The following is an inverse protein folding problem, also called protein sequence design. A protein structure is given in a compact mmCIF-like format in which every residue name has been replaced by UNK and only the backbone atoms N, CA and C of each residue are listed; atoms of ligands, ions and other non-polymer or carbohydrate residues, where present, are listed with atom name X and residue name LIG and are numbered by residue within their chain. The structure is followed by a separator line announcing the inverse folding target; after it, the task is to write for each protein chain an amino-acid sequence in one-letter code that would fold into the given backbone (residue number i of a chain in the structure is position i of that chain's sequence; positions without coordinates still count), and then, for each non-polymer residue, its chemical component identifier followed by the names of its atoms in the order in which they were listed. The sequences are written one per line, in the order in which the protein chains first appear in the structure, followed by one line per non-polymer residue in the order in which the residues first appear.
data_IF_912238076551
#
_entry.id   IF_912238076551
#
_cell.length_a   1.000
_cell.length_b   1.000
_cell.length_c   1.000
_cell.angle_alpha   90.00
_cell.angle_beta   90.00
_cell.angle_gamma   90.00
#
_symmetry.space_group_name_H-M   'P 1'
#
loop_
_entity.id
_entity.type
_entity.pdbx_description
1 polymer ?
#
# COMPACT_ATOMS: atom_id res chain seq x y z
N UNK A 1 31.68 -32.34 28.29
CA UNK A 1 31.65 -32.49 27.28
C UNK A 1 32.30 -31.51 27.14
N UNK A 2 33.09 -30.92 26.44
CA UNK A 2 33.96 -29.26 25.74
C UNK A 2 33.65 -29.29 24.61
N UNK A 3 33.01 -27.47 24.37
CA UNK A 3 32.99 -27.19 22.99
C UNK A 3 34.13 -26.29 22.73
N UNK A 4 34.67 -26.61 21.69
CA UNK A 4 35.63 -25.79 20.88
C UNK A 4 34.81 -24.49 19.94
N UNK A 5 35.04 -23.50 19.97
CA UNK A 5 34.34 -22.02 19.60
C UNK A 5 35.88 -21.83 18.79
N UNK A 6 35.92 -22.01 17.03
CA UNK A 6 37.07 -21.07 16.77
C UNK A 6 35.95 -19.79 15.99
N UNK A 7 36.79 -18.54 16.51
CA UNK A 7 36.17 -17.50 16.58
C UNK A 7 36.92 -16.46 15.50
N UNK A 8 36.05 -16.17 14.69
CA UNK A 8 37.25 -15.36 13.54
C UNK A 8 36.25 -14.43 13.35
N UNK A 9 37.37 -12.86 13.54
CA UNK A 9 36.44 -11.84 12.99
C UNK A 9 36.69 -10.92 12.02
N UNK A 10 35.44 -10.77 11.61
CA UNK A 10 35.50 -10.39 9.75
C UNK A 10 35.31 -8.84 9.73
N UNK A 11 34.54 -8.51 11.15
CA UNK A 11 34.33 -7.10 11.10
C UNK A 11 34.21 -6.22 12.73
N UNK A 12 34.94 -5.55 12.68
CA UNK A 12 34.93 -4.50 13.76
C UNK A 12 34.13 -3.01 13.72
N UNK A 13 33.79 -3.28 14.78
CA UNK A 13 33.72 -1.16 14.70
C UNK A 13 33.70 -0.85 16.03
N UNK A 14 35.13 0.20 16.11
CA UNK A 14 35.26 1.01 17.43
C UNK A 14 34.25 1.72 17.34
N UNK A 15 33.86 1.77 18.72
CA UNK A 15 32.56 2.49 19.19
C UNK A 15 32.77 2.77 21.06
N UNK A 16 34.00 2.68 21.00
CA UNK A 16 34.93 2.82 22.86
C UNK A 16 34.18 4.39 23.45
N UNK A 17 34.33 4.95 22.51
CA UNK A 17 33.78 6.97 22.93
C UNK A 17 32.16 6.33 23.24
N UNK A 18 31.69 4.94 23.55
CA UNK A 18 30.51 4.97 24.50
C UNK A 18 30.40 5.03 26.07
N UNK A 19 31.69 4.39 26.37
CA UNK A 19 31.91 4.66 27.89
C UNK A 19 32.60 5.42 28.20
N UNK A 20 33.28 6.61 27.56
CA UNK A 20 33.72 7.51 27.78
C UNK A 20 33.41 8.72 28.94
N UNK A 21 31.83 8.71 28.17
CA UNK A 21 30.99 9.45 29.53
C UNK A 21 30.61 8.69 30.90
N UNK A 22 31.17 7.87 31.39
CA UNK A 22 30.51 7.44 32.57
C UNK A 22 31.39 8.28 33.67
N UNK A 23 32.75 8.73 33.29
CA UNK A 23 33.40 10.15 34.59
C UNK A 23 32.80 11.13 34.62
N UNK A 24 32.17 11.70 33.58
CA UNK A 24 31.70 13.09 32.84
C UNK A 24 30.59 13.79 34.05
N UNK A 25 30.48 14.77 34.34
CA UNK A 25 29.54 15.35 35.27
C UNK A 25 28.12 15.46 34.00
N UNK A 26 26.83 15.93 34.72
CA UNK A 26 25.85 16.08 33.78
C UNK A 26 25.50 16.91 33.12
N UNK A 27 26.60 18.08 33.25
CA UNK A 27 26.61 19.27 33.08
C UNK A 27 27.89 19.11 31.73
N UNK A 28 29.19 18.50 32.00
CA UNK A 28 30.15 18.10 31.07
C UNK A 28 29.58 17.06 29.85
N UNK A 29 28.50 16.12 30.00
CA UNK A 29 28.42 15.06 29.10
C UNK A 29 27.09 15.89 28.47
N UNK A 30 26.71 16.92 28.56
CA UNK A 30 25.63 18.19 27.01
C UNK A 30 26.48 18.92 26.51
N UNK A 31 27.90 18.93 26.98
CA UNK A 31 28.76 19.64 25.94
C UNK A 31 29.30 18.93 24.59
N UNK A 32 29.04 19.74 23.66
CA UNK A 32 28.94 18.75 21.97
C UNK A 32 30.16 18.68 21.73
N UNK A 33 31.30 19.23 22.14
CA UNK A 33 32.77 18.37 22.43
C UNK A 33 32.66 16.82 23.22
N UNK A 34 31.88 16.53 24.25
CA UNK A 34 32.19 15.52 24.40
C UNK A 34 30.87 14.04 24.01
N UNK A 35 29.59 14.93 23.62
CA UNK A 35 28.61 14.70 23.12
C UNK A 35 28.57 13.95 21.50
N UNK A 36 29.32 14.53 21.01
CA UNK A 36 29.57 14.46 19.13
C UNK A 36 30.61 12.78 19.28
N UNK A 37 31.47 12.43 20.06
CA UNK A 37 32.61 11.24 19.75
C UNK A 37 31.45 10.11 20.00
N UNK A 38 30.62 10.50 21.27
CA UNK A 38 29.87 9.52 21.37
C UNK A 38 28.65 9.12 20.45
N UNK A 39 27.93 10.31 19.85
CA UNK A 39 27.16 10.20 18.87
C UNK A 39 27.52 9.74 17.23
N UNK A 40 29.00 9.87 17.45
CA UNK A 40 30.19 9.50 16.35
C UNK A 40 29.43 7.85 16.26
N UNK A 41 29.86 7.49 17.62
CA UNK A 41 30.08 5.14 17.72
C UNK A 41 28.53 5.23 17.68
N UNK A 42 27.44 5.73 18.00
CA UNK A 42 26.48 5.55 18.06
C UNK A 42 25.82 5.60 16.62
N UNK A 43 26.15 6.38 16.03
CA UNK A 43 26.10 6.58 14.49
C UNK A 43 26.90 5.25 13.44
N UNK A 44 28.06 5.03 13.83
CA UNK A 44 28.83 4.21 13.44
C UNK A 44 27.73 2.49 13.97
N UNK A 45 27.32 2.57 14.77
CA UNK A 45 26.73 1.28 15.03
C UNK A 45 25.40 1.02 14.12
N UNK A 46 24.90 2.26 13.84
CA UNK A 46 23.52 2.39 13.33
C UNK A 46 23.88 2.13 11.67
N UNK A 47 25.10 2.13 11.46
CA UNK A 47 25.38 1.96 9.91
C UNK A 47 25.89 0.04 10.00
N UNK A 48 26.21 -0.01 10.91
CA UNK A 48 26.77 -1.47 11.01
C UNK A 48 25.69 -2.70 10.98
N UNK A 49 24.24 -2.23 11.68
CA UNK A 49 23.37 -2.70 11.89
C UNK A 49 22.34 -2.54 10.62
N UNK A 50 22.72 -1.23 9.87
CA UNK A 50 21.95 -1.16 8.23
C UNK A 50 22.42 -2.70 7.41
N UNK A 51 23.63 -2.53 7.66
CA UNK A 51 24.59 -3.61 6.39
C UNK A 51 24.15 -4.98 6.81
N UNK A 52 23.82 -5.07 8.17
CA UNK A 52 23.40 -6.45 9.07
C UNK A 52 21.87 -6.34 8.66
N UNK A 53 21.38 -5.67 7.73
CA UNK A 53 20.09 -5.69 7.55
C UNK A 53 18.82 -5.61 8.63
N UNK A 54 19.59 -4.90 9.89
CA UNK A 54 18.68 -4.99 10.83
C UNK A 54 18.45 -3.52 11.28
N UNK A 55 17.04 -3.12 10.23
CA UNK A 55 16.77 -1.33 10.47
C UNK A 55 16.02 -0.99 11.22
N UNK A 56 15.53 -2.16 12.41
CA UNK A 56 14.63 -1.36 13.25
C UNK A 56 15.49 -0.97 14.29
N UNK A 57 16.57 -1.71 14.60
CA UNK A 57 17.72 -1.99 15.55
C UNK A 57 18.22 -0.53 14.97
N UNK A 58 18.97 -0.66 13.69
CA UNK A 58 19.45 0.90 12.77
C UNK A 58 18.66 2.03 12.94
N UNK A 59 17.59 1.95 12.82
CA UNK A 59 16.25 3.59 13.53
C UNK A 59 17.03 3.76 15.06
N UNK A 60 16.72 2.41 15.72
CA UNK A 60 16.65 2.98 17.20
C UNK A 60 17.65 3.30 17.25
N UNK A 61 19.45 3.58 17.03
CA UNK A 61 20.44 3.76 17.02
C UNK A 61 20.78 5.29 16.59
N UNK A 62 19.99 5.38 15.36
CA UNK A 62 19.77 6.58 14.70
C UNK A 62 19.18 7.94 15.82
N UNK A 63 17.89 7.55 15.95
CA UNK A 63 17.31 8.08 16.91
C UNK A 63 17.88 8.52 17.92
N UNK A 64 18.94 7.69 18.95
CA UNK A 64 19.58 7.98 20.06
C UNK A 64 20.90 9.40 19.50
N UNK A 65 21.32 9.12 18.18
CA UNK A 65 21.89 10.23 18.09
C UNK A 65 20.92 11.67 17.74
N UNK A 66 20.31 11.70 17.32
CA UNK A 66 19.29 12.83 16.76
C UNK A 66 18.89 13.10 18.50
N UNK A 67 18.18 12.39 19.71
CA UNK A 67 18.41 12.84 20.82
C UNK A 67 19.46 13.57 21.41
N UNK A 68 20.65 12.98 21.19
CA UNK A 68 22.17 13.31 21.78
C UNK A 68 22.28 14.67 21.21
N UNK A 69 22.34 14.61 19.80
CA UNK A 69 22.71 16.08 19.50
C UNK A 69 21.67 17.22 19.57
N UNK A 70 20.32 17.14 19.36
CA UNK A 70 19.37 17.96 20.02
C UNK A 70 19.68 18.45 21.39
N UNK A 71 19.83 18.01 22.23
CA UNK A 71 20.30 18.02 23.58
C UNK A 71 21.59 18.41 23.70
N UNK A 72 22.29 18.65 23.06
CA UNK A 72 23.81 18.91 22.92
C UNK A 72 24.07 20.47 23.34
N UNK A 73 24.32 21.20 23.90
CA UNK A 73 24.68 22.50 24.63
C UNK A 73 26.22 23.06 23.69
N UNK A 74 25.86 23.62 22.27
CA UNK A 74 26.68 24.08 21.42
C UNK A 74 27.28 25.74 22.46
N UNK A 75 28.80 25.20 22.02
CA UNK A 75 29.71 27.21 22.82
C UNK A 75 29.83 27.95 20.95
N UNK A 76 29.84 27.65 19.76
CA UNK A 76 29.80 28.32 18.69
C UNK A 76 29.45 27.86 17.50
N UNK A 77 28.98 29.36 16.86
CA UNK A 77 27.99 28.64 15.62
C UNK A 77 28.77 27.55 14.66
N UNK A 78 30.16 27.44 14.62
CA UNK A 78 30.64 26.31 13.48
C UNK A 78 30.44 24.97 14.54
N UNK A 79 30.20 24.41 15.81
CA UNK A 79 29.36 23.52 16.08
C UNK A 79 28.11 23.58 15.63
N UNK A 80 27.39 24.49 16.00
CA UNK A 80 25.93 24.32 15.06
C UNK A 80 26.02 23.86 13.81
N UNK A 81 26.58 24.42 13.03
CA UNK A 81 26.78 23.69 11.63
C UNK A 81 27.06 22.38 11.70
N UNK A 82 28.10 21.83 12.43
CA UNK A 82 28.48 20.68 12.31
C UNK A 82 27.65 19.51 13.23
N UNK A 83 26.64 20.28 13.98
CA UNK A 83 25.34 19.71 14.88
C UNK A 83 24.24 19.13 13.57
N UNK A 84 23.90 20.25 12.76
CA UNK A 84 22.94 20.58 11.89
C UNK A 84 23.23 20.00 10.75
N UNK A 85 24.38 20.01 10.06
CA UNK A 85 24.88 18.95 9.08
C UNK A 85 24.86 17.74 9.77
N UNK A 86 24.91 16.69 10.95
CA UNK A 86 25.63 15.45 11.38
C UNK A 86 23.76 14.95 11.75
N UNK A 87 23.00 16.06 12.34
CA UNK A 87 21.59 15.48 12.67
C UNK A 87 20.72 15.19 11.48
N UNK A 88 20.85 16.14 10.17
CA UNK A 88 20.39 15.93 8.82
C UNK A 88 20.56 14.93 8.27
N UNK A 89 21.96 14.53 8.41
CA UNK A 89 23.01 12.83 7.75
C UNK A 89 21.85 11.63 8.81
N UNK A 90 21.74 12.14 10.04
CA UNK A 90 21.29 10.65 10.76
C UNK A 90 19.55 10.86 10.35
N UNK A 91 19.02 11.96 10.26
CA UNK A 91 17.06 12.14 9.79
C UNK A 91 17.28 10.77 8.25
N UNK A 92 18.05 11.57 7.30
CA UNK A 92 18.21 11.02 6.21
C UNK A 92 18.29 9.60 6.18
N UNK A 93 19.03 8.79 6.91
CA UNK A 93 19.78 7.50 7.28
C UNK A 93 18.27 6.64 8.15
N UNK A 94 17.99 7.62 8.87
CA UNK A 94 16.39 7.12 9.62
C UNK A 94 15.32 6.98 8.71
N UNK A 95 15.44 7.59 7.71
CA UNK A 95 14.48 8.05 6.22
C UNK A 95 14.52 6.97 5.71
N UNK A 96 16.03 6.27 5.08
CA UNK A 96 16.11 5.47 4.45
C UNK A 96 15.66 3.83 5.10
N UNK A 97 16.35 3.93 6.57
CA UNK A 97 15.82 2.82 6.94
C UNK A 97 14.23 2.41 7.23
N UNK A 98 13.27 3.71 7.82
CA UNK A 98 12.14 3.58 7.63
C UNK A 98 11.36 3.42 6.24
N UNK A 99 11.73 3.71 5.61
CA UNK A 99 11.57 3.53 4.02
C UNK A 99 11.01 2.14 3.65
N UNK A 100 12.27 1.38 3.91
CA UNK A 100 12.94 0.03 3.62
C UNK A 100 11.92 -1.08 5.07
N UNK A 101 11.63 -0.26 5.46
CA UNK A 101 10.67 -0.54 6.76
C UNK A 101 9.08 -0.58 5.99
N UNK A 102 8.86 -0.01 5.44
CA UNK A 102 7.67 0.20 4.47
C UNK A 102 6.62 1.32 5.43
N UNK A 103 7.35 2.16 6.50
CA UNK A 103 6.73 2.71 7.70
C UNK A 103 6.84 4.25 6.93
N UNK A 104 6.33 4.63 5.56
CA UNK A 104 6.60 5.54 4.81
C UNK A 104 5.75 6.91 5.83
N UNK A 105 4.72 6.61 6.75
CA UNK A 105 4.26 7.74 7.52
C UNK A 105 5.50 8.82 8.59
N UNK A 106 6.44 7.54 9.03
CA UNK A 106 7.64 7.63 10.08
C UNK A 106 8.60 8.65 8.24
N UNK A 107 8.71 8.14 7.71
CA UNK A 107 9.76 9.24 6.96
C UNK A 107 9.12 10.49 6.34
N UNK A 108 7.62 10.89 6.25
CA UNK A 108 7.43 12.05 6.21
C UNK A 108 7.59 12.92 7.58
N UNK A 109 7.27 11.76 8.49
CA UNK A 109 7.61 13.28 9.96
C UNK A 109 9.21 13.25 9.98
N UNK A 110 9.84 12.28 10.26
CA UNK A 110 11.51 12.55 9.64
C UNK A 110 12.07 13.69 9.33
N UNK A 111 11.48 13.40 7.97
CA UNK A 111 11.89 14.70 6.74
C UNK A 111 11.52 15.71 6.99
N UNK A 112 10.23 15.99 7.70
CA UNK A 112 9.98 17.31 8.08
C UNK A 112 10.82 17.80 9.48
N UNK A 113 11.00 16.72 10.50
CA UNK A 113 11.92 17.13 11.38
C UNK A 113 13.55 17.51 10.78
N UNK A 114 13.46 17.31 10.02
CA UNK A 114 14.86 17.40 9.21
C UNK A 114 15.05 19.08 8.86
N UNK A 115 13.98 18.88 8.13
CA UNK A 115 13.91 20.62 7.39
C UNK A 115 13.51 21.81 8.48
N UNK A 116 12.91 21.46 9.83
CA UNK A 116 12.92 22.07 10.91
C UNK A 116 14.26 22.47 11.56
N UNK A 117 15.05 21.42 11.48
CA UNK A 117 16.55 21.93 12.22
C UNK A 117 17.18 22.56 10.84
N UNK A 118 17.90 22.35 9.75
CA UNK A 118 18.03 23.44 8.74
C UNK A 118 17.62 22.88 7.79
N UNK A 119 16.72 23.53 7.00
CA UNK A 119 15.93 23.83 6.08
C UNK A 119 17.40 23.74 4.30
N UNK A 120 18.30 24.86 4.95
CA UNK A 120 18.97 25.10 3.43
C UNK A 120 19.79 23.78 3.62
N UNK A 121 20.42 23.10 4.25
CA UNK A 121 20.67 21.50 4.44
C UNK A 121 20.31 20.56 4.23
N UNK A 122 19.16 21.09 4.73
CA UNK A 122 18.09 19.27 4.52
C UNK A 122 17.53 19.72 2.39
N UNK A 123 17.45 21.23 1.93
CA UNK A 123 17.00 20.46 0.78
C UNK A 123 18.34 20.68 0.20
N UNK A 124 19.67 20.26 0.46
CA UNK A 124 20.85 19.96 -0.44
C UNK A 124 20.96 18.56 -0.29
N UNK A 125 20.28 17.77 -0.04
CA UNK A 125 20.23 16.00 0.45
C UNK A 125 19.57 15.64 -0.53
N UNK A 126 19.87 15.45 -1.26
CA UNK A 126 18.91 14.40 -2.79
C UNK A 126 18.01 13.29 -2.03
N UNK A 127 19.27 12.30 -1.28
CA UNK A 127 18.38 11.42 -0.49
C UNK A 127 17.16 11.40 0.06
N UNK A 128 16.99 12.73 0.68
CA UNK A 128 15.66 13.30 1.87
C UNK A 128 14.96 13.29 1.19
N UNK A 129 15.29 14.31 0.05
CA UNK A 129 14.14 14.91 -0.65
C UNK A 129 13.77 13.49 -1.45
N UNK A 130 14.35 12.70 -2.42
CA UNK A 130 13.80 11.26 -2.87
C UNK A 130 13.06 10.63 -2.16
N UNK A 131 13.14 10.41 -1.04
CA UNK A 131 12.62 9.27 0.23
C UNK A 131 11.16 10.16 0.44
N UNK A 132 11.47 12.02 0.76
CA UNK A 132 10.31 12.21 1.59
C UNK A 132 9.32 12.24 -0.06
N UNK A 133 9.66 12.62 -1.01
CA UNK A 133 8.84 12.86 -2.76
C UNK A 133 7.93 11.53 -2.75
N UNK A 134 8.83 10.06 -2.46
CA UNK A 134 8.66 8.55 -2.44
C UNK A 134 7.83 8.68 -1.30
N UNK A 135 7.62 8.69 -0.13
CA UNK A 135 6.47 8.96 0.90
C UNK A 135 5.26 9.95 0.57
N UNK A 136 5.73 10.96 0.00
CA UNK A 136 4.35 11.33 -0.32
C UNK A 136 3.61 11.02 -1.18
N UNK A 137 4.33 10.33 -2.62
CA UNK A 137 3.17 9.70 -3.31
C UNK A 137 2.78 8.38 -3.18
N UNK A 138 3.00 7.58 -1.97
CA UNK A 138 2.69 7.09 -1.52
C UNK A 138 1.08 7.12 -0.77
N UNK A 139 0.84 8.35 -0.22
CA UNK A 139 -0.43 8.93 0.34
C UNK A 139 -0.83 10.08 -0.53
N UNK A 140 -0.73 9.45 -2.45
CA UNK A 140 -1.30 10.24 -3.19
C UNK A 140 -1.41 11.99 -3.15
N UNK A 141 -0.53 12.54 -2.61
CA UNK A 141 -0.13 13.72 -2.42
C UNK A 141 1.33 13.79 -3.76
N UNK A 142 0.12 13.98 -4.55
CA UNK A 142 1.12 14.35 -6.14
C UNK A 142 1.93 15.78 -6.34
N UNK A 143 1.00 16.34 -5.69
CA UNK A 143 1.90 17.98 -5.99
C UNK A 143 2.71 18.06 -4.98
N UNK A 144 2.70 17.54 -3.65
CA UNK A 144 3.75 17.22 -2.51
C UNK A 144 5.26 17.23 -3.09
N UNK A 145 4.56 15.17 -3.71
CA UNK A 145 5.36 14.23 -4.12
C UNK A 145 6.34 15.42 -5.41
N UNK A 146 5.90 15.93 -6.48
CA UNK A 146 6.18 16.25 -7.73
C UNK A 146 7.61 17.62 -6.91
N UNK A 147 7.18 18.40 -6.42
CA UNK A 147 8.17 19.40 -5.45
C UNK A 147 9.23 18.84 -4.76
N UNK A 148 9.03 18.10 -4.16
CA UNK A 148 10.49 17.53 -3.58
C UNK A 148 11.40 15.93 -4.34
N UNK A 149 10.46 15.33 -5.29
CA UNK A 149 11.35 14.52 -6.27
C UNK A 149 12.03 15.42 -7.25
N UNK A 150 11.16 16.74 -8.08
CA UNK A 150 11.66 17.31 -9.58
C UNK A 150 13.24 18.06 -8.20
N UNK A 151 13.40 18.35 -6.67
CA UNK A 151 13.94 18.97 -6.22
C UNK A 151 15.35 17.87 -6.39
N UNK A 152 15.48 16.66 -5.60
CA UNK A 152 15.94 15.99 -5.84
C UNK A 152 16.87 15.76 -7.19
N UNK A 153 15.97 15.62 -8.39
CA UNK A 153 16.20 15.85 -9.68
C UNK A 153 17.23 16.60 -9.79
N UNK A 154 17.42 17.85 -9.49
CA UNK A 154 17.66 18.93 -9.93
C UNK A 154 19.33 19.19 -9.28
N UNK A 155 19.28 18.01 -7.95
CA UNK A 155 20.72 17.76 -7.75
C UNK A 155 21.35 16.67 -8.01
N UNK A 156 20.94 15.78 -8.74
CA UNK A 156 21.68 14.67 -8.83
C UNK A 156 20.55 14.16 -10.59
N UNK A 157 20.58 15.05 -11.65
CA UNK A 157 20.05 14.61 -12.53
C UNK A 157 20.21 13.27 -12.97
N UNK A 158 21.37 12.76 -13.29
CA UNK A 158 21.78 11.43 -13.96
C UNK A 158 21.11 10.33 -13.10
N UNK A 159 20.63 10.48 -11.85
CA UNK A 159 19.81 9.06 -11.02
C UNK A 159 18.68 8.93 -11.66
N UNK A 160 18.83 7.21 -11.77
CA UNK A 160 17.73 6.26 -12.88
C UNK A 160 16.64 6.40 -12.01
N UNK A 161 17.14 5.98 -10.26
CA UNK A 161 15.80 5.75 -9.52
C UNK A 161 14.71 7.08 -9.40
N UNK A 162 15.36 8.41 -9.09
CA UNK A 162 14.43 9.49 -9.10
C UNK A 162 13.99 9.88 -10.66
N UNK A 163 14.50 9.54 -11.64
CA UNK A 163 13.30 9.30 -13.21
C UNK A 163 12.74 8.55 -13.45
N UNK A 164 13.12 7.15 -12.70
CA UNK A 164 11.62 6.22 -12.67
C UNK A 164 10.43 6.72 -11.71
N UNK A 165 10.82 7.33 -10.34
CA UNK A 165 10.25 7.96 -9.25
C UNK A 165 9.38 8.72 -9.92
N UNK A 166 9.66 9.59 -10.81
CA UNK A 166 8.83 10.91 -11.47
C UNK A 166 7.99 10.51 -12.49
N UNK A 167 8.07 9.33 -13.57
CA UNK A 167 7.48 8.48 -14.15
C UNK A 167 6.59 7.62 -13.32
N UNK A 168 6.59 7.12 -12.66
CA UNK A 168 5.53 6.60 -11.67
C UNK A 168 4.71 7.57 -11.13
N UNK A 169 5.45 8.66 -10.64
CA UNK A 169 4.35 10.14 -10.52
C UNK A 169 3.49 10.26 -11.08
N UNK A 170 3.96 10.47 -12.69
CA UNK A 170 3.17 10.97 -13.59
C UNK A 170 2.33 9.88 -14.28
N UNK A 171 2.73 8.45 -14.09
CA UNK A 171 1.41 7.64 -14.67
C UNK A 171 0.18 7.53 -13.08
N UNK A 172 0.59 7.07 -12.23
CA UNK A 172 -0.18 7.20 -10.84
C UNK A 172 -0.97 8.77 -10.76
N UNK A 173 -0.67 9.62 -10.99
CA UNK A 173 -1.69 10.82 -10.82
C UNK A 173 -2.69 10.51 -12.85
N UNK A 174 -2.22 10.26 -13.52
CA UNK A 174 -3.03 9.93 -14.95
C UNK A 174 -4.25 8.89 -14.19
N UNK A 175 -3.64 8.01 -13.74
CA UNK A 175 -4.61 6.83 -13.11
C UNK A 175 -5.83 7.80 -12.02
N UNK A 176 -5.64 8.40 -11.77
CA UNK A 176 -5.71 8.71 -10.24
C UNK A 176 -6.65 9.57 -10.78
N UNK A 177 -6.72 10.95 -11.86
CA UNK A 177 -7.40 11.71 -12.53
C UNK A 177 -8.58 10.55 -13.49
N UNK A 178 -7.73 10.05 -14.13
CA UNK A 178 -9.04 9.03 -14.89
C UNK A 178 -9.90 8.44 -14.16
N UNK A 179 -9.82 7.97 -12.89
CA UNK A 179 -10.86 7.46 -11.96
C UNK A 179 -11.43 8.46 -11.26
N UNK A 180 -11.09 9.23 -10.66
CA UNK A 180 -11.57 10.50 -10.75
C UNK A 180 -12.85 10.67 -11.73
N UNK A 181 -12.69 11.32 -12.53
CA UNK A 181 -13.19 11.06 -13.73
C UNK A 181 -14.40 10.52 -13.77
N UNK A 182 -14.11 9.07 -14.04
CA UNK A 182 -15.13 8.17 -14.39
C UNK A 182 -16.00 7.69 -13.29
N UNK A 183 -15.74 8.36 -11.77
CA UNK A 183 -16.53 7.97 -10.42
C UNK A 183 -17.59 9.22 -10.85
N UNK A 184 -16.88 10.25 -10.85
CA UNK A 184 -17.57 11.78 -11.43
C UNK A 184 -18.94 11.41 -12.68
N UNK A 185 -18.62 10.58 -13.45
CA UNK A 185 -19.39 10.89 -14.42
C UNK A 185 -20.59 9.78 -14.12
N UNK A 186 -20.11 8.77 -13.05
CA UNK A 186 -21.07 7.96 -13.13
C UNK A 186 -21.89 8.32 -11.62
N UNK A 187 -21.54 9.52 -10.67
CA UNK A 187 -22.35 10.23 -10.12
C UNK A 187 -23.29 11.18 -10.26
N UNK A 188 -22.82 11.56 -11.38
CA UNK A 188 -23.60 12.85 -12.22
C UNK A 188 -24.40 12.09 -13.26
N UNK A 189 -24.37 10.91 -13.40
CA UNK A 189 -25.57 9.64 -14.45
C UNK A 189 -24.73 10.37 -15.88
N UNK A 190 -24.25 10.78 -16.66
CA UNK A 190 -23.37 11.20 -17.53
C UNK A 190 -23.22 9.64 -18.07
N UNK A 191 -22.42 8.77 -17.59
CA UNK A 191 -22.91 7.18 -17.85
C UNK A 191 -24.30 6.90 -18.01
N UNK A 192 -24.59 7.03 -19.36
CA UNK A 192 -26.07 5.71 -19.53
C UNK A 192 -25.47 4.60 -19.59
N UNK A 193 -24.13 4.15 -19.28
CA UNK A 193 -24.02 2.66 -18.92
C UNK A 193 -23.79 2.13 -17.98
N UNK A 194 -25.01 2.02 -17.11
CA UNK A 194 -25.41 1.20 -15.90
C UNK A 194 -26.75 1.08 -15.40
N UNK A 195 -27.52 0.11 -16.20
CA UNK A 195 -28.70 0.05 -16.50
C UNK A 195 -28.96 -0.70 -17.64
N UNK A 196 -29.03 -2.38 -17.56
CA UNK A 196 -29.10 -2.72 -18.68
C UNK A 196 -30.78 -2.07 -19.46
N UNK A 197 -30.29 -1.54 -20.73
CA UNK A 197 -31.60 -1.02 -21.77
C UNK A 197 -32.57 -1.76 -21.38
N UNK A 198 -33.58 -1.43 -21.08
CA UNK A 198 -35.16 -1.56 -21.53
C UNK A 198 -35.49 -3.05 -22.57
N UNK A 199 -34.95 -2.60 -23.97
CA UNK A 199 -34.13 -3.34 -25.16
C UNK A 199 -33.51 -5.11 -24.66
N UNK A 200 -31.93 -4.60 -24.26
CA UNK A 200 -31.05 -5.98 -23.41
C UNK A 200 -31.91 -6.48 -22.68
N UNK A 201 -32.66 -6.06 -21.26
CA UNK A 201 -33.24 -6.52 -20.40
C UNK A 201 -34.40 -7.56 -21.40
N UNK A 202 -35.13 -6.94 -22.07
CA UNK A 202 -36.41 -7.74 -22.64
C UNK A 202 -35.61 -9.06 -23.99
N UNK A 203 -34.45 -8.75 -24.58
CA UNK A 203 -33.70 -9.42 -25.26
C UNK A 203 -33.00 -11.02 -24.39
N UNK A 204 -32.64 -10.56 -23.17
CA UNK A 204 -32.35 -11.76 -22.21
C UNK A 204 -33.44 -12.40 -21.78
N UNK A 205 -34.22 -11.88 -21.65
CA UNK A 205 -35.86 -12.32 -21.07
C UNK A 205 -36.21 -13.06 -22.32
N UNK A 206 -36.41 -12.72 -23.85
CA UNK A 206 -36.89 -13.95 -24.33
C UNK A 206 -36.31 -14.75 -24.76
N UNK A 207 -34.46 -14.75 -24.41
CA UNK A 207 -33.60 -15.88 -24.98
C UNK A 207 -33.98 -16.52 -23.52
N UNK A 208 -34.25 -16.45 -22.27
CA UNK A 208 -34.65 -17.61 -21.27
C UNK A 208 -35.85 -17.84 -21.60
N UNK A 209 -36.77 -17.39 -22.00
CA UNK A 209 -38.02 -18.08 -22.66
C UNK A 209 -38.09 -18.67 -23.48
N UNK A 210 -36.92 -18.59 -25.12
CA UNK A 210 -37.14 -19.47 -25.94
C UNK A 210 -36.17 -21.03 -25.18
N UNK A 211 -35.37 -20.92 -24.34
CA UNK A 211 -34.77 -22.07 -23.60
C UNK A 211 -35.65 -22.85 -22.31
N UNK A 212 -36.06 -22.15 -21.62
CA UNK A 212 -37.63 -22.53 -21.30
C UNK A 212 -38.24 -23.36 -22.80
N UNK A 213 -38.79 -22.83 -23.54
CA UNK A 213 -39.87 -23.78 -24.28
C UNK A 213 -39.56 -24.95 -25.34
N UNK A 214 -37.76 -24.85 -25.30
CA UNK A 214 -37.06 -25.88 -26.02
C UNK A 214 -37.29 -27.28 -25.02
N UNK A 215 -36.58 -27.04 -23.66
CA UNK A 215 -36.48 -27.98 -22.68
C UNK A 215 -37.79 -28.31 -22.02
N UNK A 216 -38.94 -27.42 -22.68
CA UNK A 216 -40.40 -28.27 -22.19
C UNK A 216 -40.44 -28.75 -23.34
N UNK A 217 -40.74 -28.51 -24.49
CA UNK A 217 -41.04 -29.16 -25.96
C UNK A 217 -39.88 -30.63 -25.93
N UNK A 218 -38.65 -30.77 -25.56
CA UNK A 218 -38.31 -31.78 -25.70
C UNK A 218 -38.57 -33.04 -24.82
N UNK A 219 -38.95 -32.35 -23.16
CA UNK A 219 -39.70 -32.73 -22.01
C UNK A 219 -40.83 -33.48 -22.81
N UNK A 220 -41.93 -32.93 -23.23
CA UNK A 220 -43.13 -33.09 -23.93
C UNK A 220 -42.97 -34.47 -24.97
N UNK A 221 -41.93 -34.14 -25.69
CA UNK A 221 -41.84 -35.45 -27.29
C UNK A 221 -41.07 -36.63 -26.47
N UNK A 222 -40.75 -36.64 -25.21
CA UNK A 222 -40.11 -37.85 -24.86
C UNK A 222 -41.00 -38.10 -23.87
N UNK A 223 -41.66 -39.79 -24.38
CA UNK A 223 -42.69 -40.67 -23.57
C UNK A 223 -41.85 -41.08 -22.33
N UNK A 224 -40.75 -41.64 -22.12
CA UNK A 224 -40.70 -42.33 -20.61
C UNK A 224 -40.20 -41.29 -19.30
N UNK A 225 -40.45 -40.00 -19.83
CA UNK A 225 -40.17 -39.06 -18.57
C UNK A 225 -41.41 -38.23 -18.08
N UNK A 226 -42.04 -38.94 -16.88
CA UNK A 226 -42.88 -37.75 -15.96
C UNK A 226 -42.46 -36.71 -15.22
N UNK A 227 -41.66 -36.45 -15.15
CA UNK A 227 -41.17 -35.42 -14.10
C UNK A 227 -39.29 -34.53 -14.60
N UNK A 228 -39.85 -33.77 -14.97
CA UNK A 228 -38.90 -32.43 -15.33
C UNK A 228 -38.62 -32.11 -13.70
N UNK A 229 -37.14 -32.44 -13.36
CA UNK A 229 -36.59 -31.66 -12.10
C UNK A 229 -35.06 -29.93 -13.05
N UNK A 230 -35.75 -29.01 -12.85
CA UNK A 230 -35.17 -27.72 -12.80
C UNK A 230 -34.10 -27.72 -11.41
N UNK A 231 -32.94 -27.25 -11.28
CA UNK A 231 -31.93 -27.68 -10.80
C UNK A 231 -30.80 -25.99 -11.05
N UNK A 232 -31.37 -24.91 -10.60
CA UNK A 232 -29.96 -23.75 -10.85
C UNK A 232 -31.00 -22.79 -11.49
N UNK A 233 -32.06 -22.62 -11.19
CA UNK A 233 -32.90 -21.21 -10.84
C UNK A 233 -32.30 -20.35 -9.90
N UNK A 234 -31.56 -19.13 -10.03
CA UNK A 234 -30.99 -18.46 -9.29
C UNK A 234 -31.63 -17.49 -8.55
N UNK A 235 -32.27 -16.88 -9.88
CA UNK A 235 -33.28 -15.59 -9.34
C UNK A 235 -34.93 -15.80 -8.85
N UNK A 236 -35.81 -15.31 -8.23
CA UNK A 236 -37.23 -15.18 -8.30
C UNK A 236 -37.83 -14.96 -9.50
N UNK A 237 -37.17 -14.27 -10.77
CA UNK A 237 -37.93 -14.03 -11.39
C UNK A 237 -38.10 -14.78 -13.00
N UNK A 238 -36.84 -15.35 -13.05
CA UNK A 238 -36.58 -16.95 -13.77
C UNK A 238 -37.22 -17.62 -13.14
N UNK A 239 -37.82 -18.64 -11.77
CA UNK A 239 -38.72 -18.75 -11.66
C UNK A 239 -40.26 -18.58 -12.05
N UNK A 240 -40.49 -17.16 -11.74
CA UNK A 240 -41.85 -16.79 -12.53
C UNK A 240 -41.94 -16.89 -13.84
N UNK A 241 -40.97 -16.71 -14.24
CA UNK A 241 -40.94 -16.62 -16.32
C UNK A 241 -41.07 -17.99 -16.61
N UNK A 242 -40.09 -19.45 -15.62
CA UNK A 242 -40.26 -20.71 -15.86
C UNK A 242 -42.02 -21.13 -15.84
N UNK A 243 -42.49 -20.94 -14.29
CA UNK A 243 -43.69 -21.22 -13.97
C UNK A 243 -45.17 -20.83 -14.93
N UNK A 244 -44.85 -19.79 -15.47
CA UNK A 244 -45.71 -19.32 -16.46
C UNK A 244 -45.68 -19.90 -18.07
N UNK A 245 -44.31 -20.05 -18.34
CA UNK A 245 -43.98 -20.86 -19.80
C UNK A 245 -44.30 -22.79 -19.23
N UNK A 246 -44.48 -23.05 -18.41
CA UNK A 246 -44.98 -24.43 -17.86
C UNK A 246 -46.44 -24.19 -18.02
N UNK A 247 -47.29 -23.46 -17.49
CA UNK A 247 -48.72 -23.15 -17.12
C UNK A 247 -49.17 -22.69 -19.45
N UNK A 248 -48.37 -21.91 -19.79
CA UNK A 248 -48.85 -21.85 -21.35
C UNK A 248 -48.79 -23.37 -21.84
N UNK A 249 -47.72 -24.09 -21.87
CA UNK A 249 -47.40 -25.09 -22.29
C UNK A 249 -48.29 -26.43 -21.84
N UNK A 250 -49.25 -26.50 -20.70
CA UNK A 250 -49.93 -27.27 -20.15
C UNK A 250 -49.41 -28.18 -19.57
N UNK A 251 -48.15 -27.98 -18.82
CA UNK A 251 -47.83 -28.48 -18.04
C UNK A 251 -47.53 -28.24 -16.14
N UNK A 252 -47.84 -29.13 -14.97
CA UNK A 252 -47.75 -28.14 -13.76
C UNK A 252 -46.50 -28.27 -13.55
N UNK A 253 -46.09 -27.35 -12.88
CA UNK A 253 -44.95 -26.40 -12.29
C UNK A 253 -45.30 -26.08 -10.72
N UNK A 254 -44.60 -26.79 -9.95
CA UNK A 254 -44.52 -26.44 -8.47
C UNK A 254 -42.96 -26.31 -7.64
N UNK A 255 -42.94 -25.14 -7.29
CA UNK A 255 -41.41 -25.10 -6.43
C UNK A 255 -41.49 -25.65 -4.92
N UNK A 256 -40.89 -26.57 -5.10
CA UNK A 256 -40.12 -27.59 -3.31
C UNK A 256 -39.71 -26.89 -2.91
N UNK A 257 -39.60 -26.14 -2.00
CA UNK A 257 -38.71 -25.75 -0.69
C UNK A 257 -38.03 -27.17 -0.47
N UNK A 258 -37.25 -27.47 -0.55
CA UNK A 258 -36.46 -28.43 0.32
C UNK A 258 -34.77 -27.71 0.42
N UNK A 259 -33.52 -28.69 1.03
CA UNK A 259 -32.16 -27.99 1.32
C UNK A 259 -31.65 -27.65 0.11
N UNK A 260 -32.37 -27.44 -1.30
CA UNK A 260 -32.13 -26.79 -2.47
C UNK A 260 -33.37 -26.61 -2.98
N UNK A 261 -33.72 -25.07 -3.18
CA UNK A 261 -34.66 -24.69 -4.21
C UNK A 261 -34.69 -25.16 -5.40
N UNK A 262 -35.87 -26.07 -5.94
CA UNK A 262 -36.44 -27.04 -7.32
C UNK A 262 -37.26 -26.62 -8.17
N UNK A 263 -37.17 -26.58 -9.07
CA UNK A 263 -38.82 -26.62 -9.92
C UNK A 263 -38.90 -28.22 -10.41
N UNK A 264 -40.59 -28.53 -10.03
CA UNK A 264 -40.81 -29.78 -10.32
C UNK A 264 -41.73 -29.41 -11.55
N UNK A 265 -41.33 -30.11 -12.44
CA UNK A 265 -42.40 -29.45 -13.54
C UNK A 265 -43.15 -31.36 -13.77
N UNK A 266 -44.28 -31.34 -14.53
CA UNK A 266 -45.00 -32.63 -14.48
C UNK A 266 -45.80 -32.14 -15.35
N UNK A 267 -46.29 -33.57 -16.29
CA UNK A 267 -47.10 -33.69 -17.64
C UNK A 267 -48.74 -33.99 -17.14
N UNK A 268 -49.53 -33.07 -17.13
CA UNK A 268 -51.08 -33.28 -16.65
C UNK A 268 -51.30 -35.03 -17.41
N UNK A 269 -51.72 -35.41 -16.46
CA UNK A 269 -52.67 -37.16 -16.62
C UNK A 269 -53.47 -36.60 -17.46
N UNK A 270 -53.15 -37.98 -18.62
CA UNK A 270 -54.43 -38.25 -19.29
C UNK A 270 -55.54 -38.96 -18.51
N UNK A 271 -56.84 -38.09 -18.55
CA UNK A 271 -58.26 -38.82 -17.73
C UNK A 271 -58.61 -39.41 -19.20
#
# INVERSE_FOLDING_TARGET
ATILFMIEVDRFVDCSDIYTTEDLTMEERKQFCNVYPVAKSHHLLGNDLYIKQNYTAAVNKYKQVINMMHNARLANEQEEKTRNHFLIKNYTNACICYHLLRNHKRVCIMAADAVNVDATEAFKNHKLLYYWGYAKLYFNDFEGAKKHLMAAQKLKPSDSSISSALANLAKKKADHEMTEKLMMKKAFGFDKSTGPTITEVKDAQEKLRNIFEKQFEDFKSDPNNESLILKDLVTADEEKMCLKVAKEMGLYARVADGDKRVIHVKKPAME
#
